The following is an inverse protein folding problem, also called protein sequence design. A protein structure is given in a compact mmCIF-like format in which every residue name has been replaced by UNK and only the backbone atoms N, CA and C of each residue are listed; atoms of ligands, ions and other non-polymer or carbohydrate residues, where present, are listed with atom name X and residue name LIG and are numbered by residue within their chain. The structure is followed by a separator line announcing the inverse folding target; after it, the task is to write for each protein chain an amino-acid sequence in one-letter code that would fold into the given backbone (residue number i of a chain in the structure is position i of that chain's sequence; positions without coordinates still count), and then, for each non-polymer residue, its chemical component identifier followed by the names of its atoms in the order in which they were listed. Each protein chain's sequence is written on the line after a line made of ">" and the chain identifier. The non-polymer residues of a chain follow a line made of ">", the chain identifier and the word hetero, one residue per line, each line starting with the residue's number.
data_IF_883823214797
#
_entry.id   IF_883823214797
#
_cell.length_a   1.000
_cell.length_b   1.000
_cell.length_c   1.000
_cell.angle_alpha   90.00
_cell.angle_beta   90.00
_cell.angle_gamma   90.00
#
_symmetry.space_group_name_H-M   'P 1'
#
loop_
_entity.id
_entity.type
_entity.pdbx_description
1 polymer ?
#
# COMPACT_ATOMS: atom_id res chain seq x y z
N UNK A 1 77.43 4.26 57.59
CA UNK A 1 75.64 4.25 56.93
C UNK A 1 75.91 3.11 56.55
N UNK A 2 75.02 2.25 57.12
CA UNK A 2 74.29 1.32 56.02
C UNK A 2 73.06 0.55 56.63
N UNK A 3 72.14 0.53 56.33
CA UNK A 3 70.45 0.10 56.80
C UNK A 3 70.46 -1.19 55.88
N UNK A 4 69.75 -2.29 56.54
CA UNK A 4 69.15 -2.94 55.67
C UNK A 4 68.00 -3.52 57.04
N UNK A 5 66.98 -3.08 56.99
CA UNK A 5 65.96 -3.84 55.75
C UNK A 5 65.28 -5.35 56.30
N UNK A 6 64.21 -5.20 56.80
CA UNK A 6 63.63 -6.67 57.47
C UNK A 6 62.17 -6.93 56.44
N UNK A 7 62.14 -8.14 56.19
CA UNK A 7 61.11 -9.12 55.53
C UNK A 7 59.93 -9.25 56.32
N UNK A 8 58.93 -9.13 56.06
CA UNK A 8 57.52 -9.25 56.71
C UNK A 8 56.94 -10.03 55.48
N UNK A 9 56.33 -11.38 55.53
CA UNK A 9 55.37 -12.08 54.46
C UNK A 9 54.02 -11.36 54.87
N UNK A 10 53.34 -11.01 53.91
CA UNK A 10 51.48 -11.05 54.31
C UNK A 10 50.85 -12.09 53.50
N UNK A 11 50.27 -12.33 54.33
CA UNK A 11 48.99 -13.79 53.91
C UNK A 11 48.11 -12.83 53.23
N UNK A 12 47.84 -13.68 52.67
CA UNK A 12 46.35 -13.21 51.38
C UNK A 12 45.11 -12.73 52.36
N UNK A 13 44.28 -11.50 51.48
CA UNK A 13 42.63 -11.51 51.55
C UNK A 13 42.20 -11.95 50.03
N UNK A 14 40.79 -12.57 49.84
CA UNK A 14 40.61 -12.39 49.05
C UNK A 14 39.44 -11.13 48.61
N UNK A 15 39.78 -10.89 47.03
CA UNK A 15 39.01 -9.50 47.33
C UNK A 15 37.75 -10.35 46.37
N UNK A 16 36.59 -9.34 47.37
CA UNK A 16 35.39 -9.93 47.18
C UNK A 16 35.16 -8.95 45.91
N UNK A 17 34.53 -9.50 44.64
CA UNK A 17 33.96 -8.66 43.55
C UNK A 17 33.23 -8.21 43.79
N UNK A 18 33.08 -6.54 43.51
CA UNK A 18 31.67 -5.98 43.42
C UNK A 18 30.69 -6.78 42.23
N UNK A 19 29.58 -7.48 42.76
CA UNK A 19 28.53 -7.67 41.85
C UNK A 19 27.95 -6.29 41.24
N UNK A 20 27.34 -6.45 40.26
CA UNK A 20 26.64 -5.40 39.87
C UNK A 20 25.32 -5.84 39.63
N UNK A 21 24.13 -5.07 40.57
CA UNK A 21 22.98 -5.73 40.05
C UNK A 21 22.62 -5.57 39.01
N UNK A 22 21.91 -6.70 38.32
CA UNK A 22 20.95 -6.88 37.11
C UNK A 22 20.33 -7.00 37.12
N UNK A 23 18.89 -6.66 36.50
CA UNK A 23 17.80 -7.20 36.40
C UNK A 23 16.92 -7.40 34.68
N UNK A 24 16.11 -8.59 35.24
CA UNK A 24 15.70 -9.27 33.70
C UNK A 24 14.46 -8.21 33.08
N UNK A 25 15.12 -7.75 31.78
CA UNK A 25 14.08 -6.95 31.23
C UNK A 25 12.73 -7.41 30.37
N UNK A 26 11.54 -7.03 30.70
CA UNK A 26 10.56 -8.34 29.96
C UNK A 26 9.76 -7.20 29.42
N UNK A 27 9.58 -6.04 29.69
CA UNK A 27 8.47 -5.28 29.01
C UNK A 27 8.97 -3.54 29.21
N UNK A 28 8.49 -2.57 28.09
CA UNK A 28 8.84 -1.49 28.33
C UNK A 28 7.96 -0.87 28.07
N UNK A 29 6.93 0.46 28.68
CA UNK A 29 5.77 1.42 28.26
C UNK A 29 6.62 2.89 28.31
N UNK A 30 5.85 3.87 27.97
CA UNK A 30 5.31 5.24 27.63
C UNK A 30 5.01 4.84 28.94
N UNK A 31 5.40 6.20 29.81
CA UNK A 31 4.79 6.30 31.16
C UNK A 31 4.15 6.22 31.39
N UNK A 32 2.80 6.96 31.15
CA UNK A 32 1.66 6.96 30.78
C UNK A 32 0.93 5.14 31.16
N UNK A 33 1.31 4.50 30.17
CA UNK A 33 1.01 2.93 30.39
C UNK A 33 2.24 2.21 31.13
N UNK A 34 2.97 2.65 31.69
CA UNK A 34 4.09 1.87 32.32
C UNK A 34 3.42 1.11 33.76
N UNK A 35 2.79 2.42 34.57
CA UNK A 35 1.92 1.99 35.75
C UNK A 35 1.49 0.58 35.88
N UNK A 36 0.71 0.65 34.47
CA UNK A 36 -0.69 -0.12 34.26
C UNK A 36 -0.07 -1.49 33.80
N UNK A 37 1.35 -1.77 32.81
CA UNK A 37 1.66 -2.44 32.80
C UNK A 37 2.48 -3.59 33.92
N UNK A 38 3.36 -2.47 34.86
CA UNK A 38 3.77 -2.81 35.66
C UNK A 38 3.16 -3.44 36.89
N UNK A 39 1.78 -3.53 36.84
CA UNK A 39 0.84 -3.62 37.72
C UNK A 39 0.40 -5.40 37.62
N UNK A 40 0.38 -5.08 36.18
CA UNK A 40 -0.01 -6.42 35.58
C UNK A 40 1.33 -7.52 35.72
N UNK A 41 2.70 -7.22 35.47
CA UNK A 41 3.79 -8.36 35.75
C UNK A 41 3.70 -8.25 37.08
N UNK A 42 3.54 -7.33 38.17
CA UNK A 42 3.49 -7.55 39.91
C UNK A 42 2.52 -8.14 40.18
N UNK A 43 1.31 -8.66 39.56
CA UNK A 43 0.46 -10.12 39.72
C UNK A 43 0.97 -11.61 39.63
N UNK A 44 1.87 -11.47 39.17
CA UNK A 44 2.29 -12.70 38.53
C UNK A 44 4.04 -12.72 39.35
N UNK A 45 4.70 -11.80 39.61
CA UNK A 45 6.16 -12.00 40.06
C UNK A 45 6.14 -11.07 41.70
N UNK A 46 6.84 -11.31 42.29
CA UNK A 46 7.11 -10.43 43.54
C UNK A 46 8.09 -9.85 43.76
N UNK A 47 8.86 -9.78 42.63
CA UNK A 47 9.98 -8.63 42.47
C UNK A 47 10.10 -8.13 41.38
N UNK A 48 8.70 -7.46 40.78
CA UNK A 48 8.85 -6.69 39.87
C UNK A 48 9.84 -5.35 40.15
N UNK A 49 10.28 -4.51 39.71
CA UNK A 49 10.52 -3.02 39.71
C UNK A 49 10.56 -2.23 38.32
N UNK A 50 10.56 -1.10 38.09
CA UNK A 50 10.22 -0.27 37.13
C UNK A 50 11.41 0.56 37.54
N UNK A 51 12.13 1.35 35.99
CA UNK A 51 13.10 1.90 36.22
C UNK A 51 12.99 3.34 34.97
N UNK A 52 13.30 4.42 35.29
CA UNK A 52 13.33 5.21 33.60
C UNK A 52 14.21 4.68 32.31
N UNK A 53 13.84 4.79 31.42
CA UNK A 53 14.44 4.49 30.62
C UNK A 53 14.67 5.85 29.26
N UNK A 54 15.55 5.98 28.60
CA UNK A 54 15.82 7.41 28.12
C UNK A 54 14.35 7.36 27.57
N UNK A 55 13.97 8.82 27.25
CA UNK A 55 12.65 8.93 26.11
C UNK A 55 11.24 9.00 26.73
N UNK A 56 11.03 8.77 28.52
CA UNK A 56 9.75 8.71 28.79
C UNK A 56 9.03 7.46 28.96
N UNK A 57 10.18 6.45 28.76
CA UNK A 57 9.75 5.30 28.79
C UNK A 57 10.41 4.34 30.59
N UNK A 58 9.49 3.66 30.54
CA UNK A 58 9.80 2.58 32.12
C UNK A 58 9.64 1.41 31.71
N UNK A 59 11.05 0.96 31.88
CA UNK A 59 11.57 -0.57 31.66
C UNK A 59 10.26 -0.74 33.00
N UNK A 60 10.33 -2.76 32.95
CA UNK A 60 8.90 -3.33 33.60
C UNK A 60 10.11 -4.35 33.61
N UNK A 61 11.07 -5.07 35.11
CA UNK A 61 11.77 -5.72 35.03
C UNK A 61 11.94 -6.99 36.19
N UNK A 62 12.46 -7.71 36.32
CA UNK A 62 12.89 -8.47 37.44
C UNK A 62 13.59 -8.30 38.00
N UNK A 63 13.84 -8.41 39.17
CA UNK A 63 15.38 -8.06 39.86
C UNK A 63 14.99 -6.52 41.26
N UNK A 64 16.10 -6.40 42.03
CA UNK A 64 17.57 -6.62 41.08
C UNK A 64 18.05 -8.11 41.63
N UNK A 65 18.68 -8.53 41.01
CA UNK A 65 19.62 -9.88 40.87
C UNK A 65 20.99 -9.75 40.77
N UNK A 66 21.51 -10.93 40.89
CA UNK A 66 23.00 -10.70 40.58
C UNK A 66 23.05 -11.29 38.98
N UNK A 67 23.80 -10.99 38.10
CA UNK A 67 24.29 -10.96 36.63
C UNK A 67 24.34 -12.73 36.60
N UNK A 68 24.93 -13.61 37.00
CA UNK A 68 24.52 -14.97 37.45
C UNK A 68 22.92 -15.77 37.73
N UNK A 69 22.28 -15.34 38.52
CA UNK A 69 21.23 -15.34 38.63
C UNK A 69 20.53 -15.22 37.69
N UNK A 70 20.76 -13.87 37.78
CA UNK A 70 19.25 -13.04 36.30
C UNK A 70 19.56 -14.44 35.05
N UNK A 71 20.75 -14.76 34.88
CA UNK A 71 21.00 -15.90 33.52
C UNK A 71 20.64 -16.86 33.69
N UNK A 72 20.38 -17.61 34.80
CA UNK A 72 20.02 -18.70 35.46
C UNK A 72 18.31 -18.54 35.70
N UNK A 73 18.01 -17.28 36.11
CA UNK A 73 16.70 -17.40 36.14
C UNK A 73 15.52 -16.66 34.78
N UNK A 74 16.03 -15.97 33.69
CA UNK A 74 15.97 -15.61 32.47
C UNK A 74 15.29 -17.35 31.33
N UNK A 75 16.41 -17.76 31.41
CA UNK A 75 16.19 -19.43 30.72
C UNK A 75 15.07 -20.57 31.32
N UNK A 76 14.75 -20.62 32.75
CA UNK A 76 13.87 -21.24 33.07
C UNK A 76 12.58 -20.55 32.99
N UNK A 77 12.65 -19.47 32.81
CA UNK A 77 11.07 -18.39 32.92
C UNK A 77 10.66 -18.48 31.54
N UNK A 78 12.01 -18.26 30.38
CA UNK A 78 11.51 -18.32 28.98
C UNK A 78 10.96 -20.28 28.82
N UNK A 79 11.83 -20.78 29.19
CA UNK A 79 11.80 -22.85 29.17
C UNK A 79 9.86 -22.68 29.79
N UNK A 80 9.47 -22.01 30.56
CA UNK A 80 8.31 -21.63 31.36
C UNK A 80 7.27 -21.27 30.29
N UNK A 81 7.34 -20.64 29.01
CA UNK A 81 6.69 -19.41 28.69
C UNK A 81 5.91 -18.20 29.77
N UNK A 82 6.86 -17.93 30.53
CA UNK A 82 6.38 -17.10 31.91
C UNK A 82 6.55 -15.58 31.53
N UNK A 83 7.75 -15.60 30.90
CA UNK A 83 8.29 -14.06 30.00
C UNK A 83 8.05 -14.37 28.21
N UNK A 84 8.04 -13.07 27.69
CA UNK A 84 8.24 -12.97 26.50
C UNK A 84 9.55 -13.83 26.18
N UNK A 85 9.86 -14.55 25.16
CA UNK A 85 11.09 -14.75 24.29
C UNK A 85 11.71 -13.48 24.23
N UNK A 86 11.67 -12.08 23.76
CA UNK A 86 12.64 -11.12 23.69
C UNK A 86 12.94 -10.56 25.02
N UNK A 87 12.18 -11.32 25.70
CA UNK A 87 13.18 -10.46 27.63
C UNK A 87 14.36 -10.64 27.52
N UNK A 88 15.83 -10.01 28.20
CA UNK A 88 16.86 -10.46 28.08
C UNK A 88 17.27 -9.46 29.86
N UNK A 89 18.60 -9.74 30.07
CA UNK A 89 19.32 -9.59 31.32
C UNK A 89 20.13 -8.33 31.12
N UNK A 90 19.47 -7.33 31.93
CA UNK A 90 20.55 -5.94 31.68
C UNK A 90 21.40 -5.84 33.13
N UNK A 91 22.24 -4.77 32.86
CA UNK A 91 22.60 -4.04 34.36
C UNK A 91 22.04 -2.55 33.94
N UNK A 92 21.52 -2.40 34.77
CA UNK A 92 20.95 -0.63 34.56
C UNK A 92 22.65 0.26 34.54
N UNK A 93 22.61 1.16 33.58
CA UNK A 93 23.94 2.02 33.29
C UNK A 93 23.89 2.83 34.75
N UNK A 94 24.72 3.32 35.55
CA UNK A 94 24.83 4.30 36.51
C UNK A 94 23.65 4.25 37.89
N UNK A 95 23.53 5.20 38.56
CA UNK A 95 22.92 5.33 39.70
C UNK A 95 21.27 5.45 39.39
N UNK A 96 20.70 4.07 38.82
CA UNK A 96 19.54 3.98 38.37
C UNK A 96 18.73 3.53 39.56
N UNK A 97 18.06 4.26 39.94
CA UNK A 97 16.84 4.05 41.11
C UNK A 97 15.76 3.17 40.60
N UNK A 98 15.89 1.78 40.84
CA UNK A 98 15.06 0.22 40.71
C UNK A 98 13.91 0.74 41.94
N UNK A 99 12.73 1.02 41.30
CA UNK A 99 11.47 1.33 42.36
C UNK A 99 10.74 0.05 42.36
N UNK A 100 10.86 -0.20 43.04
CA UNK A 100 9.87 -1.53 43.04
C UNK A 100 8.20 -1.62 43.35
N UNK A 101 7.68 -2.43 42.38
CA UNK A 101 6.22 -2.08 42.09
C UNK A 101 5.69 -3.24 43.17
N UNK A 102 4.73 -2.55 44.42
CA UNK A 102 4.39 -3.26 45.43
C UNK A 102 4.51 -2.74 46.41
N UNK A 103 4.61 -1.35 47.04
CA UNK A 103 4.67 -0.53 48.32
C UNK A 103 3.80 0.42 47.86
N UNK A 104 2.03 1.02 48.21
CA UNK A 104 1.50 1.89 48.26
C UNK A 104 1.88 3.11 49.12
N UNK A 105 3.20 3.42 49.74
CA UNK A 105 3.24 4.34 50.83
C UNK A 105 4.25 5.13 50.74
N UNK A 106 4.29 5.55 49.07
CA UNK A 106 5.31 6.66 48.45
C UNK A 106 4.53 7.00 47.49
N UNK A 107 3.32 7.78 47.53
CA UNK A 107 2.40 8.63 46.89
C UNK A 107 2.09 9.95 47.64
N UNK A 108 3.15 10.31 48.84
CA UNK A 108 2.62 11.79 49.77
C UNK A 108 3.96 12.10 49.36
N UNK A 109 3.58 13.65 49.14
CA UNK A 109 4.86 14.66 49.32
C UNK A 109 6.15 14.69 47.84
N UNK A 110 5.71 14.98 47.07
CA UNK A 110 6.95 15.71 46.04
C UNK A 110 6.05 17.00 45.51
N UNK A 111 6.81 18.20 45.30
CA UNK A 111 6.09 18.98 45.10
C UNK A 111 5.93 18.96 43.95
N UNK A 112 5.01 20.42 43.31
CA UNK A 112 4.57 20.63 41.72
C UNK A 112 5.48 20.90 40.94
N UNK A 113 5.88 20.21 40.54
CA UNK A 113 7.10 20.52 39.37
C UNK A 113 6.28 20.87 38.25
N UNK A 114 6.17 22.13 37.97
CA UNK A 114 5.71 23.00 36.82
C UNK A 114 5.91 22.13 35.70
N UNK A 115 4.86 22.19 34.99
CA UNK A 115 4.35 20.97 33.69
C UNK A 115 5.20 21.80 32.61
N UNK A 116 6.45 21.21 32.52
CA UNK A 116 7.72 21.10 31.34
C UNK A 116 6.97 20.41 30.27
N UNK A 117 7.05 21.54 29.24
CA UNK A 117 6.28 21.30 27.67
C UNK A 117 7.08 20.14 27.65
N UNK A 118 6.71 19.07 26.53
CA UNK A 118 7.46 18.07 26.16
C UNK A 118 8.72 18.10 25.55
N UNK A 119 9.85 17.61 25.93
CA UNK A 119 10.80 17.73 25.11
C UNK A 119 11.24 16.87 24.16
N UNK A 120 11.31 17.00 22.76
CA UNK A 120 11.13 16.53 21.90
C UNK A 120 11.86 14.82 22.04
N UNK A 121 11.73 13.83 21.70
CA UNK A 121 12.50 13.13 21.59
C UNK A 121 13.88 13.32 20.69
N UNK A 122 14.93 12.96 21.75
CA UNK A 122 16.80 12.76 21.23
C UNK A 122 16.72 12.09 19.40
N UNK A 123 16.69 13.28 18.90
CA UNK A 123 16.59 13.32 17.35
C UNK A 123 17.34 12.21 16.90
N UNK A 124 17.89 11.59 17.00
CA UNK A 124 19.40 11.11 16.71
C UNK A 124 19.15 9.64 16.39
N UNK A 125 17.95 9.01 16.87
CA UNK A 125 18.33 6.97 16.79
C UNK A 125 16.72 6.87 16.23
N UNK A 126 16.24 6.03 15.72
CA UNK A 126 15.60 5.40 14.66
C UNK A 126 14.45 5.01 15.72
N UNK A 127 12.84 5.18 14.78
CA UNK A 127 12.01 4.26 15.37
C UNK A 127 12.17 2.96 16.07
N UNK A 128 11.03 2.36 16.51
CA UNK A 128 11.07 1.02 16.24
C UNK A 128 10.28 0.07 15.69
N UNK A 129 11.14 -0.51 14.55
CA UNK A 129 10.67 -1.60 13.47
C UNK A 129 11.55 -1.86 12.17
N UNK A 130 11.20 -2.40 11.40
CA UNK A 130 12.04 -2.58 10.02
C UNK A 130 12.37 -1.65 9.08
N UNK A 131 13.33 -1.69 8.83
CA UNK A 131 13.66 -0.73 7.43
C UNK A 131 14.46 -1.22 6.36
N UNK A 132 13.70 -1.11 5.52
CA UNK A 132 14.28 -1.26 3.95
C UNK A 132 15.26 -0.69 3.68
N UNK A 133 16.79 -0.98 3.91
CA UNK A 133 18.33 -0.22 3.78
C UNK A 133 18.53 -0.18 1.82
N UNK A 134 18.55 0.46 1.02
CA UNK A 134 18.13 1.06 -0.31
C UNK A 134 19.47 0.85 -0.53
N UNK A 135 20.32 1.51 -0.28
CA UNK A 135 21.75 1.90 -0.64
C UNK A 135 22.65 2.37 0.36
N UNK A 136 23.84 2.03 0.58
CA UNK A 136 24.81 2.44 1.30
C UNK A 136 26.13 3.10 1.16
N UNK A 137 26.36 4.19 1.51
CA UNK A 137 27.52 4.79 1.18
C UNK A 137 28.41 5.14 2.07
N UNK A 138 30.08 5.90 1.65
CA UNK A 138 30.18 6.10 2.98
C UNK A 138 30.87 7.45 2.49
N UNK A 139 30.53 8.63 2.01
CA UNK A 139 30.83 9.80 1.98
C UNK A 139 29.60 10.74 2.38
N UNK A 140 29.42 11.71 3.26
CA UNK A 140 28.00 12.12 3.66
C UNK A 140 27.50 13.02 2.34
N UNK A 141 28.69 13.60 1.68
CA UNK A 141 28.02 14.19 0.11
C UNK A 141 27.83 13.39 -0.72
N UNK A 142 27.81 11.97 -0.58
CA UNK A 142 27.47 10.91 -1.65
C UNK A 142 26.03 10.33 -0.83
N UNK A 143 25.60 10.29 0.28
CA UNK A 143 24.57 9.94 0.83
C UNK A 143 23.86 10.96 0.79
N UNK A 144 23.63 12.15 1.15
CA UNK A 144 22.78 13.33 0.65
C UNK A 144 22.02 13.00 -1.11
N UNK A 145 23.17 13.25 -1.45
CA UNK A 145 23.02 12.79 -3.22
C UNK A 145 21.85 11.60 -3.18
N UNK A 146 22.36 10.33 -2.54
CA UNK A 146 21.33 9.01 -2.98
C UNK A 146 20.23 9.62 -2.26
N UNK A 147 19.93 9.90 -1.07
CA UNK A 147 18.70 10.09 -0.48
C UNK A 147 18.01 11.31 -1.89
N UNK A 148 18.77 12.21 -2.13
CA UNK A 148 17.93 13.05 -3.14
C UNK A 148 17.01 12.80 -4.20
N UNK A 149 18.10 11.36 -4.70
CA UNK A 149 17.66 10.54 -6.09
C UNK A 149 16.88 9.67 -5.66
N UNK A 150 16.54 8.96 -4.33
CA UNK A 150 15.71 7.84 -3.77
C UNK A 150 14.66 8.39 -3.71
N UNK A 151 14.43 10.15 -3.16
CA UNK A 151 13.08 10.26 -2.59
C UNK A 151 12.33 10.98 -3.92
N UNK A 152 12.86 10.43 -5.09
CA UNK A 152 11.92 10.36 -6.57
C UNK A 152 11.22 9.44 -6.90
N UNK A 153 11.86 8.23 -5.95
CA UNK A 153 10.75 7.33 -5.95
C UNK A 153 10.18 6.64 -5.21
N UNK A 154 10.93 6.87 -3.99
CA UNK A 154 10.19 6.61 -2.25
C UNK A 154 10.31 7.97 -1.71
N UNK A 155 9.68 8.94 -1.62
CA UNK A 155 9.72 10.38 -0.97
C UNK A 155 9.66 10.08 0.50
N UNK A 156 9.20 8.85 1.27
CA UNK A 156 9.07 8.62 1.95
C UNK A 156 10.40 8.26 2.83
N UNK A 157 11.65 8.29 2.15
CA UNK A 157 13.13 7.89 2.10
C UNK A 157 14.17 9.08 3.36
N UNK A 158 14.37 8.46 3.85
CA UNK A 158 15.34 8.67 5.35
C UNK A 158 16.42 8.19 5.15
N UNK A 159 17.88 9.22 5.76
CA UNK A 159 19.23 8.80 5.94
C UNK A 159 19.61 8.68 7.26
N UNK A 160 20.07 7.43 7.53
CA UNK A 160 21.23 7.33 8.73
C UNK A 160 22.38 6.80 8.47
N UNK A 161 23.15 7.35 9.71
CA UNK A 161 24.34 6.84 9.86
C UNK A 161 24.71 5.53 10.81
N UNK A 162 25.26 4.72 10.05
CA UNK A 162 25.62 3.29 10.24
C UNK A 162 26.66 3.39 11.35
N UNK A 163 26.47 2.10 12.59
CA UNK A 163 27.72 2.25 13.14
C UNK A 163 29.30 1.81 12.78
N UNK A 164 29.12 1.69 11.29
CA UNK A 164 30.51 1.37 11.12
C UNK A 164 31.09 2.70 10.68
N UNK A 165 30.21 3.68 10.50
CA UNK A 165 30.46 5.19 9.99
C UNK A 165 29.70 5.55 8.46
N UNK A 166 29.34 4.15 7.91
CA UNK A 166 28.65 4.31 6.96
C UNK A 166 27.35 4.86 6.63
N UNK A 167 26.78 5.47 5.72
CA UNK A 167 25.42 6.57 5.48
C UNK A 167 24.66 5.23 4.62
N UNK A 168 23.33 5.02 5.28
CA UNK A 168 22.67 4.22 4.65
C UNK A 168 21.14 5.22 4.43
N UNK A 169 20.29 5.05 2.95
CA UNK A 169 19.40 5.15 2.79
C UNK A 169 18.25 4.25 2.75
N UNK A 170 17.38 4.61 3.86
CA UNK A 170 16.33 3.88 4.55
C UNK A 170 15.26 3.84 3.99
N UNK A 171 14.03 3.33 4.28
CA UNK A 171 12.44 3.24 4.22
C UNK A 171 11.53 2.21 5.05
N UNK A 172 11.42 3.11 5.95
CA UNK A 172 10.46 2.69 7.47
C UNK A 172 10.51 3.63 8.58
N UNK A 173 10.09 3.27 9.50
CA UNK A 173 10.16 1.88 10.12
C UNK A 173 8.53 1.35 9.47
N UNK A 174 8.64 -0.01 9.12
CA UNK A 174 7.42 -0.97 8.44
C UNK A 174 7.47 -2.11 10.04
N UNK A 175 7.00 -3.22 9.47
CA UNK A 175 6.03 -4.37 10.14
C UNK A 175 7.48 -5.34 9.22
N UNK A 176 8.06 -5.72 10.42
CA UNK A 176 9.22 -7.00 9.59
C UNK A 176 8.36 -7.94 8.48
N UNK A 177 7.70 -8.66 8.28
CA UNK A 177 6.88 -9.03 7.61
C UNK A 177 6.68 -8.39 6.48
N UNK A 178 5.97 -7.39 6.49
CA UNK A 178 5.82 -6.02 5.73
C UNK A 178 7.32 -6.06 5.05
N UNK A 179 8.15 -5.23 5.42
CA UNK A 179 9.77 -5.03 5.20
C UNK A 179 10.20 -6.49 4.38
N UNK A 180 10.06 -7.73 4.43
CA UNK A 180 10.57 -8.95 3.80
C UNK A 180 9.83 -9.05 2.47
N UNK A 181 8.54 -9.14 2.59
CA UNK A 181 7.45 -8.78 1.73
C UNK A 181 7.45 -7.80 0.38
N UNK A 182 7.41 -7.13 0.88
CA UNK A 182 7.85 -5.54 -0.04
C UNK A 182 9.15 -5.89 -0.88
N UNK A 183 10.47 -6.18 0.06
CA UNK A 183 11.76 -5.76 -0.30
C UNK A 183 11.70 -7.29 -1.75
N UNK A 184 10.84 -8.23 -1.54
CA UNK A 184 10.98 -9.01 -3.00
C UNK A 184 9.93 -8.78 -3.94
N UNK A 185 9.09 -7.67 -3.42
CA UNK A 185 8.06 -6.92 -4.56
C UNK A 185 8.89 -5.70 -5.33
N UNK A 186 9.71 -5.37 -4.63
CA UNK A 186 10.18 -3.72 -5.59
C UNK A 186 11.64 -4.56 -5.85
N UNK A 187 12.23 -5.52 -6.04
CA UNK A 187 13.18 -6.53 -6.58
C UNK A 187 12.77 -7.09 -7.78
N UNK A 188 11.74 -7.54 -7.69
CA UNK A 188 10.91 -8.19 -8.57
C UNK A 188 10.30 -7.63 -9.83
N UNK A 189 10.16 -5.78 -9.30
CA UNK A 189 9.73 -4.64 -9.92
C UNK A 189 11.05 -3.71 -10.82
N UNK A 190 12.29 -4.22 -10.42
CA UNK A 190 13.78 -3.30 -10.68
C UNK A 190 13.58 -2.51 -9.71
N UNK A 191 12.39 -2.06 -8.94
CA UNK A 191 12.77 -0.45 -8.02
C UNK A 191 13.97 -0.69 -7.33
N UNK A 192 14.41 -1.67 -6.62
CA UNK A 192 15.99 -1.60 -5.72
C UNK A 192 16.93 -2.75 -6.23
N UNK A 193 17.46 -2.18 -5.60
CA UNK A 193 18.80 -3.10 -6.39
C UNK A 193 19.11 -4.24 -5.36
N UNK A 194 19.53 -5.34 -6.30
CA UNK A 194 19.29 -6.60 -5.43
C UNK A 194 20.34 -6.80 -4.35
N UNK A 195 21.03 -5.76 -3.93
CA UNK A 195 21.60 -5.68 -2.86
C UNK A 195 20.71 -4.90 -1.68
N UNK A 196 19.67 -4.49 -1.92
CA UNK A 196 19.03 -3.90 -1.00
C UNK A 196 18.66 -5.04 0.40
N UNK A 197 18.35 -4.73 1.48
CA UNK A 197 17.89 -5.96 2.59
C UNK A 197 17.24 -4.87 3.52
N UNK A 198 16.35 -5.88 4.40
CA UNK A 198 16.04 -5.68 5.58
C UNK A 198 16.65 -5.51 7.08
N UNK A 199 17.05 -4.00 7.55
CA UNK A 199 17.68 -3.94 8.68
C UNK A 199 16.43 -3.77 9.86
N UNK A 200 17.10 -4.09 11.17
CA UNK A 200 15.80 -3.66 12.01
C UNK A 200 16.47 -1.98 12.59
N UNK A 201 15.92 -1.73 13.65
CA UNK A 201 16.22 0.06 13.57
C UNK A 201 17.26 -0.03 15.04
N UNK A 202 17.93 -1.26 15.61
CA UNK A 202 19.05 -1.33 16.13
C UNK A 202 20.75 -1.39 14.82
N UNK A 203 19.88 -1.82 14.76
CA UNK A 203 21.25 -1.46 13.44
C UNK A 203 21.56 -0.28 12.42
N UNK A 204 20.55 0.92 12.50
CA UNK A 204 20.82 1.48 11.52
C UNK A 204 21.98 2.91 12.64
N UNK A 205 22.23 2.29 13.93
CA UNK A 205 22.89 3.45 14.00
C UNK A 205 22.38 5.02 14.30
N UNK A 206 22.41 6.23 14.10
CA UNK A 206 21.93 7.42 14.32
C UNK A 206 21.15 8.29 13.14
N UNK A 207 20.04 8.68 13.53
CA UNK A 207 19.38 9.38 12.29
C UNK A 207 20.05 10.63 11.83
N UNK A 208 19.84 10.72 10.80
CA UNK A 208 20.77 12.47 9.80
C UNK A 208 19.66 12.76 9.32
N UNK A 209 18.41 12.41 8.68
CA UNK A 209 17.43 12.72 8.26
C UNK A 209 16.08 11.63 8.11
N UNK A 210 15.26 12.41 9.09
CA UNK A 210 14.29 11.25 9.46
C UNK A 210 13.40 10.91 8.01
N UNK A 211 12.94 9.75 7.56
CA UNK A 211 11.71 9.55 6.79
C UNK A 211 10.43 9.42 7.30
N UNK A 212 9.33 9.06 6.53
CA UNK A 212 8.01 9.14 7.01
C UNK A 212 8.03 7.35 6.85
N UNK A 213 7.13 7.17 7.67
CA UNK A 213 6.73 5.68 7.88
C UNK A 213 6.11 5.12 6.45
N UNK A 214 6.34 4.19 5.40
CA UNK A 214 5.40 4.38 4.21
C UNK A 214 4.34 3.33 4.49
N UNK A 215 3.36 3.76 3.60
CA UNK A 215 1.94 2.93 3.69
C UNK A 215 2.62 1.15 2.78
N UNK A 216 2.79 0.23 3.58
CA UNK A 216 3.42 -1.07 3.07
C UNK A 216 2.45 -2.20 3.93
N UNK A 217 1.36 -2.28 3.57
CA UNK A 217 0.80 -3.44 4.01
C UNK A 217 1.12 -4.94 4.38
N UNK A 218 1.25 -5.98 5.15
CA UNK A 218 1.76 -6.75 5.35
C UNK A 218 1.21 -8.06 4.70
N UNK A 219 1.60 -9.20 4.54
CA UNK A 219 0.92 -10.29 4.00
C UNK A 219 -0.04 -10.52 5.25
N UNK A 220 -0.40 -11.49 4.29
CA UNK A 220 -1.77 -12.59 5.71
C UNK A 220 -1.06 -13.48 5.90
N UNK A 221 -1.34 -14.05 7.05
CA UNK A 221 -0.64 -14.99 8.17
C UNK A 221 -0.79 -16.18 6.86
N UNK A 222 -1.46 -16.45 5.71
CA UNK A 222 -1.24 -17.49 5.20
C UNK A 222 -1.76 -17.32 3.58
N UNK A 223 -1.04 -18.36 2.49
CA UNK A 223 -1.39 -17.52 1.04
C UNK A 223 -2.65 -17.37 1.02
N UNK A 224 -2.75 -15.77 0.11
CA UNK A 224 -5.04 -16.41 -0.34
C UNK A 224 -4.43 -16.86 -1.41
N UNK A 225 -6.40 -17.44 -1.31
CA UNK A 225 -6.73 -18.09 -2.77
C UNK A 225 -6.61 -17.11 -3.75
N UNK A 226 -6.91 -17.40 -4.99
CA UNK A 226 -6.54 -16.30 -6.31
C UNK A 226 -8.31 -16.68 -6.41
N UNK A 227 -8.75 -15.05 -6.51
CA UNK A 227 -9.84 -15.11 -7.20
C UNK A 227 -10.24 -15.36 -8.87
N UNK A 228 -11.46 -16.14 -8.79
CA UNK A 228 -11.62 -16.07 -10.27
C UNK A 228 -11.03 -15.54 -11.62
N UNK A 229 -10.51 -15.62 -12.59
CA UNK A 229 -9.59 -14.89 -12.75
C UNK A 229 -9.78 -14.32 -14.03
N UNK A 230 -11.18 -14.53 -14.43
CA UNK A 230 -11.40 -13.19 -15.22
C UNK A 230 -12.18 -12.17 -14.38
N UNK A 231 -12.48 -12.41 -13.02
CA UNK A 231 -12.98 -10.75 -12.08
C UNK A 231 -11.54 -10.48 -12.13
N UNK A 232 -10.57 -10.93 -12.08
CA UNK A 232 -8.94 -10.30 -11.68
C UNK A 232 -9.12 -9.30 -12.93
N UNK A 233 -8.78 -10.10 -14.18
CA UNK A 233 -8.29 -9.69 -15.48
C UNK A 233 -9.15 -8.11 -15.86
N UNK A 234 -10.52 -8.02 -15.23
CA UNK A 234 -11.46 -7.01 -15.40
C UNK A 234 -11.15 -5.98 -13.96
N UNK A 235 -10.65 -6.41 -12.95
CA UNK A 235 -10.28 -5.63 -12.20
C UNK A 235 -8.92 -5.08 -12.44
N UNK A 236 -7.68 -5.97 -13.07
CA UNK A 236 -6.75 -5.25 -13.82
C UNK A 236 -7.11 -3.93 -14.54
N UNK A 237 -8.11 -4.31 -15.70
CA UNK A 237 -8.18 -3.58 -16.69
C UNK A 237 -8.44 -2.23 -15.87
N UNK A 238 -9.73 -2.17 -15.04
CA UNK A 238 -9.93 -0.79 -14.25
C UNK A 238 -9.08 -0.32 -13.53
N UNK A 239 -8.27 -0.97 -13.38
CA UNK A 239 -7.20 -0.66 -12.90
C UNK A 239 -6.31 0.35 -13.49
N UNK A 240 -6.45 -0.03 -15.30
CA UNK A 240 -5.27 0.69 -16.52
C UNK A 240 -3.98 0.07 -16.46
N UNK A 241 -3.99 -1.54 -15.63
CA UNK A 241 -2.56 -2.34 -15.74
C UNK A 241 -2.45 -3.16 -16.70
N UNK A 242 -4.23 -3.52 -17.78
CA UNK A 242 -3.97 -4.65 -18.35
C UNK A 242 -4.99 -4.48 -19.70
N UNK A 243 -4.30 -4.85 -20.89
CA UNK A 243 -4.43 -4.76 -22.04
C UNK A 243 -5.25 -5.86 -22.81
N UNK A 244 -5.01 -6.82 -22.27
CA UNK A 244 -5.41 -8.55 -22.53
C UNK A 244 -7.02 -8.74 -22.80
N UNK A 245 -7.16 -9.73 -22.97
CA UNK A 245 -8.29 -10.58 -23.29
C UNK A 245 -9.03 -11.05 -21.87
N UNK A 246 -9.96 -10.60 -21.50
CA UNK A 246 -10.60 -11.26 -20.48
C UNK A 246 -11.26 -13.00 -20.88
N UNK A 247 -9.98 -13.54 -20.78
CA UNK A 247 -10.12 -15.16 -21.27
C UNK A 247 -10.43 -16.10 -20.06
N UNK A 248 -10.33 -15.63 -18.76
CA UNK A 248 -10.26 -15.95 -16.96
C UNK A 248 -8.96 -17.07 -17.13
N UNK A 249 -7.51 -16.97 -18.05
CA UNK A 249 -6.36 -18.06 -18.60
C UNK A 249 -5.73 -16.88 -17.73
N UNK A 250 -4.71 -17.96 -16.82
CA UNK A 250 -3.22 -17.36 -16.51
C UNK A 250 -2.29 -16.89 -17.20
N UNK A 251 -1.77 -16.10 -18.11
CA UNK A 251 -0.73 -16.15 -18.44
C UNK A 251 0.67 -14.81 -18.22
N UNK A 252 1.49 -14.74 -18.76
CA UNK A 252 2.71 -13.84 -18.12
C UNK A 252 2.16 -12.19 -18.19
N UNK A 253 1.13 -11.78 -19.36
CA UNK A 253 0.69 -10.66 -18.84
C UNK A 253 -0.37 -10.34 -18.36
N UNK A 254 -1.02 -11.62 -17.48
CA UNK A 254 -1.93 -11.02 -15.89
C UNK A 254 -1.03 -11.18 -15.00
N UNK A 255 0.34 -12.41 -14.94
CA UNK A 255 1.13 -12.30 -13.94
C UNK A 255 1.92 -10.70 -13.99
N UNK A 256 2.47 -10.03 -14.67
CA UNK A 256 2.78 -9.15 -14.92
C UNK A 256 2.16 -8.03 -14.63
N UNK A 257 0.75 -7.61 -15.19
CA UNK A 257 -0.29 -6.80 -14.59
C UNK A 257 -0.56 -6.94 -12.86
N UNK A 258 -0.42 -7.96 -12.51
CA UNK A 258 -1.13 -8.09 -11.28
C UNK A 258 0.22 -7.69 -10.35
N UNK A 259 1.60 -8.22 -10.52
CA UNK A 259 2.80 -7.10 -10.11
C UNK A 259 2.41 -5.59 -10.27
N UNK A 260 2.38 -5.20 -11.43
CA UNK A 260 2.09 -3.73 -11.67
C UNK A 260 1.07 -2.91 -10.75
N UNK A 261 -0.28 -3.92 -10.68
CA UNK A 261 -1.26 -3.23 -9.81
C UNK A 261 -0.74 -3.28 -8.05
N UNK A 262 -0.31 -4.31 -8.01
CA UNK A 262 0.75 -4.77 -6.02
C UNK A 262 1.28 -2.63 -6.14
N UNK A 263 2.38 -2.99 -7.13
CA UNK A 263 3.27 -1.94 -7.02
C UNK A 263 2.22 -0.47 -7.31
N UNK A 264 1.39 -0.13 -8.28
CA UNK A 264 0.94 1.19 -8.27
C UNK A 264 0.30 1.71 -7.31
N UNK A 265 -1.17 0.08 -6.50
CA UNK A 265 -2.06 0.57 -5.70
C UNK A 265 -1.67 0.83 -4.35
N UNK A 266 -0.23 0.25 -3.91
CA UNK A 266 0.46 -0.36 -2.84
C UNK A 266 -0.24 -1.45 -1.94
N UNK A 267 -0.82 -2.57 -2.76
CA UNK A 267 -1.78 -3.52 -2.04
C UNK A 267 -1.12 -4.78 -1.69
N UNK A 268 -1.59 -5.43 -0.95
CA UNK A 268 -0.60 -6.50 -0.09
C UNK A 268 0.09 -7.44 -0.86
N UNK A 269 1.21 -7.78 -0.57
CA UNK A 269 2.00 -8.47 -1.70
C UNK A 269 1.98 -9.54 -1.62
N UNK A 270 0.94 -10.45 -1.28
CA UNK A 270 0.12 -11.55 -1.82
C UNK A 270 -0.64 -11.39 -2.97
N UNK A 271 -0.90 -11.88 -4.02
CA UNK A 271 -1.21 -12.03 -5.29
C UNK A 271 -2.79 -12.36 -4.91
N UNK A 272 -3.24 -12.87 -3.74
CA UNK A 272 -4.59 -13.65 -4.28
C UNK A 272 -5.28 -12.57 -3.15
N UNK A 273 -4.49 -12.44 -1.88
CA UNK A 273 -4.90 -10.39 -1.12
C UNK A 273 -5.40 -9.54 -1.63
N UNK A 274 -4.10 -9.10 -2.75
CA UNK A 274 -4.46 -7.78 -3.55
C UNK A 274 -5.21 -7.62 -4.72
N UNK A 275 -5.64 -8.95 -5.20
CA UNK A 275 -6.83 -9.04 -6.35
C UNK A 275 -7.45 -9.17 -5.75
N UNK A 276 -8.35 -9.64 -4.63
CA UNK A 276 -9.23 -9.26 -3.63
C UNK A 276 -9.64 -7.85 -2.76
N UNK A 277 -8.45 -7.55 -2.78
CA UNK A 277 -8.49 -6.18 -2.10
C UNK A 277 -9.21 -5.18 -3.21
N UNK A 278 -8.83 -5.38 -5.03
CA UNK A 278 -8.71 -4.25 -6.08
C UNK A 278 -9.90 -4.90 -6.51
N UNK A 279 -10.52 -5.84 -6.55
CA UNK A 279 -12.01 -6.61 -6.71
C UNK A 279 -12.92 -5.63 -5.84
N UNK A 280 -12.60 -5.41 -4.47
CA UNK A 280 -13.60 -4.83 -3.76
C UNK A 280 -13.69 -3.37 -3.89
N UNK A 281 -12.31 -2.42 -4.36
CA UNK A 281 -12.24 -1.28 -4.43
C UNK A 281 -13.12 -0.92 -5.23
N UNK A 282 -12.86 -1.78 -6.72
CA UNK A 282 -13.61 -1.90 -7.67
C UNK A 282 -15.13 -1.89 -7.77
N UNK A 283 -15.81 -2.65 -7.20
CA UNK A 283 -16.95 -2.62 -6.74
C UNK A 283 -17.64 -1.87 -5.88
N UNK A 284 -16.92 -0.92 -4.94
CA UNK A 284 -17.25 -0.13 -3.83
C UNK A 284 -17.35 1.49 -4.97
N UNK A 285 -16.48 1.42 -5.86
CA UNK A 285 -16.05 2.50 -7.51
C UNK A 285 -17.15 2.72 -7.94
N UNK A 286 -17.59 1.39 -8.23
CA UNK A 286 -18.82 1.41 -9.21
C UNK A 286 -20.24 1.84 -8.49
N UNK A 287 -20.51 1.12 -7.00
CA UNK A 287 -21.35 1.73 -6.48
C UNK A 287 -21.56 3.39 -5.94
N UNK A 288 -20.59 3.72 -6.14
CA UNK A 288 -20.34 5.12 -6.03
C UNK A 288 -20.27 6.24 -7.07
N UNK A 289 -20.35 5.58 -8.01
CA UNK A 289 -20.45 6.14 -9.44
C UNK A 289 -21.95 6.29 -10.30
N UNK A 290 -22.59 4.82 -9.24
CA UNK A 290 -23.58 5.07 -9.83
C UNK A 290 -23.92 4.25 -11.15
N UNK A 291 -23.39 3.10 -11.49
CA UNK A 291 -23.28 2.53 -12.48
C UNK A 291 -24.09 1.44 -12.51
N UNK A 292 -24.88 1.36 -13.75
CA UNK A 292 -26.30 0.76 -13.88
C UNK A 292 -26.45 0.32 -14.85
N UNK A 293 -27.16 -1.07 -14.98
CA UNK A 293 -27.51 -1.28 -16.68
C UNK A 293 -28.43 -0.80 -17.34
N UNK A 294 -27.95 -0.26 -18.10
CA UNK A 294 -28.86 0.79 -19.18
C UNK A 294 -29.23 -0.20 -20.63
N UNK A 295 -30.28 -0.72 -20.72
CA UNK A 295 -30.80 -1.34 -21.81
C UNK A 295 -31.73 -0.44 -22.66
N UNK A 296 -30.78 -0.33 -24.10
CA UNK A 296 -31.24 0.63 -25.18
C UNK A 296 -32.44 0.02 -26.31
N UNK A 297 -33.75 0.53 -26.03
CA UNK A 297 -34.32 -0.05 -26.87
C UNK A 297 -34.40 -0.01 -28.46
N UNK A 298 -33.89 1.78 -28.75
CA UNK A 298 -33.36 1.94 -30.09
C UNK A 298 -32.10 1.18 -30.82
N UNK A 299 -31.27 0.78 -30.51
CA UNK A 299 -30.21 -0.30 -30.66
C UNK A 299 -30.03 -1.81 -30.59
N UNK A 300 -30.83 -2.10 -29.31
CA UNK A 300 -30.74 -3.27 -28.80
C UNK A 300 -29.86 -3.97 -27.87
N UNK A 301 -28.75 -3.14 -27.20
CA UNK A 301 -27.87 -2.55 -26.73
C UNK A 301 -28.14 -2.85 -25.63
N UNK A 302 -26.97 -3.19 -24.35
CA UNK A 302 -26.92 -3.01 -23.35
C UNK A 302 -25.80 -2.98 -22.54
N UNK A 303 -25.21 -1.28 -21.68
CA UNK A 303 -24.36 -1.48 -21.32
C UNK A 303 -24.31 -1.05 -20.09
N UNK A 304 -23.27 -1.35 -19.18
CA UNK A 304 -23.37 -0.39 -17.89
C UNK A 304 -22.98 1.23 -17.96
N UNK A 305 -23.65 2.09 -17.37
CA UNK A 305 -23.70 3.38 -17.49
C UNK A 305 -23.69 4.36 -16.47
N UNK A 306 -23.32 5.16 -16.28
CA UNK A 306 -23.69 6.54 -14.94
C UNK A 306 -25.06 7.12 -15.36
N UNK A 307 -25.91 6.49 -14.97
CA UNK A 307 -27.04 7.09 -15.44
C UNK A 307 -27.46 8.49 -14.57
N UNK A 308 -26.66 8.78 -13.54
CA UNK A 308 -27.03 9.81 -12.90
C UNK A 308 -26.38 11.34 -13.36
N UNK A 309 -25.48 11.00 -14.97
CA UNK A 309 -24.71 11.68 -15.11
C UNK A 309 -25.41 11.73 -16.86
N UNK A 310 -26.41 11.31 -17.19
CA UNK A 310 -26.81 10.99 -18.45
C UNK A 310 -28.17 10.79 -18.75
N UNK A 311 -28.41 12.21 -19.56
CA UNK A 311 -29.96 11.70 -19.79
C UNK A 311 -30.34 11.16 -21.47
N UNK A 312 -31.32 10.32 -21.86
CA UNK A 312 -31.61 10.42 -23.16
C UNK A 312 -31.66 11.49 -23.78
N UNK A 313 -31.13 11.96 -24.91
CA UNK A 313 -31.63 13.00 -25.90
C UNK A 313 -32.63 12.58 -26.85
N UNK A 314 -31.95 11.76 -27.81
CA UNK A 314 -32.90 11.17 -28.65
C UNK A 314 -32.29 9.87 -29.57
N UNK A 315 -32.83 9.39 -29.99
CA UNK A 315 -32.40 8.60 -31.53
C UNK A 315 -32.12 9.41 -32.65
N UNK A 316 -30.91 9.04 -33.67
CA UNK A 316 -30.52 9.49 -34.79
C UNK A 316 -29.89 8.42 -35.75
N UNK A 317 -30.83 7.72 -36.81
CA UNK A 317 -30.40 6.88 -37.49
C UNK A 317 -30.25 5.44 -37.05
N UNK A 318 -29.17 5.18 -36.96
CA UNK A 318 -28.23 3.92 -36.14
C UNK A 318 -28.23 4.33 -34.65
N UNK A 319 -28.13 5.40 -34.30
CA UNK A 319 -27.07 5.97 -32.73
C UNK A 319 -28.45 6.33 -31.80
N UNK A 320 -28.28 6.01 -30.25
CA UNK A 320 -29.29 6.33 -29.37
C UNK A 320 -27.75 7.29 -28.70
N UNK A 321 -28.50 8.81 -28.68
CA UNK A 321 -27.36 9.57 -28.19
C UNK A 321 -28.35 9.86 -26.57
N UNK A 322 -27.28 9.60 -25.59
CA UNK A 322 -27.63 10.08 -24.23
C UNK A 322 -26.93 11.74 -23.91
N UNK A 323 -27.14 13.19 -23.67
CA UNK A 323 -26.41 13.68 -23.36
C UNK A 323 -26.45 14.05 -21.73
N UNK A 324 -25.68 15.12 -21.33
CA UNK A 324 -25.62 15.45 -19.98
C UNK A 324 -26.45 16.10 -19.48
N UNK A 325 -26.88 14.94 -18.16
CA UNK A 325 -27.71 15.47 -16.99
C UNK A 325 -27.10 16.45 -15.98
N UNK A 326 -28.23 17.79 -15.37
CA UNK A 326 -27.73 18.44 -14.52
C UNK A 326 -26.45 19.10 -14.96
N UNK A 327 -25.67 19.10 -15.88
CA UNK A 327 -24.87 20.01 -16.35
C UNK A 327 -23.53 19.39 -16.07
N UNK A 328 -23.69 17.61 -16.16
CA UNK A 328 -22.17 16.98 -16.07
C UNK A 328 -21.14 16.63 -16.83
N UNK A 329 -21.62 17.11 -18.08
CA UNK A 329 -20.37 17.41 -19.11
C UNK A 329 -20.40 15.72 -19.63
N UNK A 330 -21.10 15.11 -19.41
CA UNK A 330 -20.90 13.47 -19.84
C UNK A 330 -21.58 13.18 -21.08
N UNK A 331 -21.19 12.37 -21.96
CA UNK A 331 -22.21 12.04 -22.99
C UNK A 331 -22.21 10.71 -23.24
N UNK A 332 -22.96 9.96 -23.56
CA UNK A 332 -23.20 8.51 -24.27
C UNK A 332 -23.67 8.40 -25.94
N UNK A 333 -22.99 7.43 -26.08
CA UNK A 333 -23.31 7.38 -27.96
C UNK A 333 -23.56 5.94 -27.82
N UNK A 334 -24.68 5.18 -28.35
CA UNK A 334 -24.76 3.87 -28.59
C UNK A 334 -24.79 3.87 -29.87
N UNK A 335 -24.13 2.71 -30.41
CA UNK A 335 -24.69 2.61 -32.11
C UNK A 335 -24.99 0.87 -32.38
N UNK A 336 -25.61 0.67 -33.31
CA UNK A 336 -25.55 -0.59 -34.28
C UNK A 336 -26.95 -0.61 -35.15
N UNK A 337 -25.76 -1.07 -36.44
CA UNK A 337 -26.10 -0.64 -37.60
C UNK A 337 -25.90 -2.54 -37.97
N UNK A 338 -27.14 -3.10 -39.01
CA UNK A 338 -26.26 -4.04 -40.11
C UNK A 338 -25.09 -4.11 -40.64
N UNK A 339 -24.21 -4.91 -40.78
CA UNK A 339 -23.22 -4.60 -41.99
C UNK A 339 -21.82 -4.80 -40.83
N UNK A 340 -20.63 -4.82 -41.95
CA UNK A 340 -19.31 -5.13 -41.07
C UNK A 340 -18.21 -4.11 -40.91
N UNK A 341 -16.86 -4.66 -41.38
CA UNK A 341 -16.14 -4.06 -41.63
C UNK A 341 -15.57 -2.15 -41.95
N UNK A 342 -16.59 -2.31 -43.15
CA UNK A 342 -16.83 -0.73 -43.83
C UNK A 342 -17.88 0.04 -42.84
N UNK A 343 -18.70 -0.84 -42.54
CA UNK A 343 -19.87 0.17 -41.29
C UNK A 343 -18.77 0.62 -40.09
N UNK A 344 -18.46 -0.22 -39.69
CA UNK A 344 -17.71 0.11 -38.66
C UNK A 344 -16.28 1.16 -38.67
N UNK A 345 -15.55 1.04 -39.73
CA UNK A 345 -14.82 2.32 -40.35
C UNK A 345 -15.12 3.62 -40.89
N UNK A 346 -17.12 3.53 -41.20
CA UNK A 346 -17.54 4.82 -41.29
C UNK A 346 -17.94 5.67 -40.42
N UNK A 347 -18.31 4.79 -38.94
CA UNK A 347 -18.36 5.05 -37.69
C UNK A 347 -17.26 6.16 -37.32
N UNK A 348 -16.39 5.35 -37.45
CA UNK A 348 -14.69 5.92 -36.72
C UNK A 348 -15.12 7.10 -37.25
N UNK A 349 -14.67 6.99 -39.27
CA UNK A 349 -15.20 8.17 -39.98
C UNK A 349 -15.78 9.70 -39.14
N UNK A 350 -17.08 9.10 -38.91
CA UNK A 350 -17.65 10.16 -38.17
C UNK A 350 -17.55 10.39 -36.88
N UNK A 351 -17.72 9.55 -35.88
CA UNK A 351 -16.74 10.22 -34.43
C UNK A 351 -15.43 11.29 -34.89
N UNK A 352 -15.12 10.96 -35.61
CA UNK A 352 -13.71 11.39 -35.64
C UNK A 352 -14.21 13.34 -35.87
N UNK A 353 -15.18 12.80 -37.32
CA UNK A 353 -15.62 14.09 -37.96
C UNK A 353 -16.29 14.71 -37.07
N UNK A 354 -17.02 14.62 -36.08
CA UNK A 354 -18.23 15.13 -35.76
C UNK A 354 -17.10 15.55 -34.11
N UNK A 355 -15.71 15.66 -33.95
CA UNK A 355 -14.96 16.21 -32.69
C UNK A 355 -14.89 15.52 -31.62
N UNK A 356 -16.33 13.97 -32.21
CA UNK A 356 -16.23 13.71 -30.58
C UNK A 356 -15.55 13.02 -29.59
N UNK A 357 -14.26 12.72 -30.74
CA UNK A 357 -13.32 11.84 -29.92
C UNK A 357 -12.11 12.76 -30.41
N UNK A 358 -11.64 13.81 -29.27
CA UNK A 358 -10.32 14.59 -30.00
C UNK A 358 -9.51 14.18 -30.49
N UNK A 359 -8.60 14.49 -31.72
CA UNK A 359 -7.47 13.97 -31.92
C UNK A 359 -7.20 12.82 -31.85
N UNK A 360 -7.99 11.74 -32.43
CA UNK A 360 -8.03 10.26 -31.99
C UNK A 360 -6.90 9.53 -32.44
N UNK A 361 -5.98 8.68 -31.29
CA UNK A 361 -5.18 7.93 -31.39
C UNK A 361 -6.21 6.63 -31.89
N UNK A 362 -5.54 6.05 -33.06
CA UNK A 362 -6.63 4.84 -33.60
C UNK A 362 -5.84 3.70 -33.61
N UNK A 363 -6.28 2.60 -32.98
CA UNK A 363 -6.32 1.22 -32.45
C UNK A 363 -7.45 0.24 -33.57
N UNK A 364 -6.70 0.11 -34.73
CA UNK A 364 -8.03 -0.42 -36.02
C UNK A 364 -7.62 -2.08 -36.02
N UNK A 365 -8.33 -3.00 -35.51
CA UNK A 365 -8.11 -4.49 -36.64
C UNK A 365 -9.73 -5.09 -37.01
N UNK A 366 -8.96 -6.07 -37.33
CA UNK A 366 -10.17 -6.91 -38.29
C UNK A 366 -11.07 -6.72 -36.73
N UNK A 367 -12.29 -6.73 -37.20
CA UNK A 367 -13.62 -6.69 -36.24
C UNK A 367 -13.65 -5.54 -35.38
N UNK A 368 -12.58 -4.96 -35.15
CA UNK A 368 -12.85 -3.76 -33.88
C UNK A 368 -11.90 -2.90 -34.29
N UNK A 369 -12.48 -1.57 -33.81
CA UNK A 369 -12.23 -0.49 -33.63
C UNK A 369 -12.10 0.17 -32.33
N UNK A 370 -10.68 0.66 -31.63
CA UNK A 370 -10.64 1.72 -30.63
C UNK A 370 -10.05 2.94 -30.67
N UNK A 371 -10.60 4.22 -30.69
CA UNK A 371 -10.25 5.71 -31.04
C UNK A 371 -10.27 6.16 -28.85
N UNK A 372 -9.30 6.60 -28.93
CA UNK A 372 -8.83 7.42 -27.84
C UNK A 372 -8.32 8.82 -28.02
N UNK A 373 -9.06 9.79 -27.46
CA UNK A 373 -8.19 11.27 -27.48
C UNK A 373 -9.08 12.17 -26.86
N UNK A 374 -8.17 13.37 -26.53
CA UNK A 374 -8.26 14.56 -25.76
C UNK A 374 -8.51 15.73 -25.80
N UNK A 375 -8.79 16.75 -25.43
CA UNK A 375 -8.66 18.20 -25.52
C UNK A 375 -8.69 19.07 -24.05
N UNK A 376 -8.53 20.16 -23.97
CA UNK A 376 -8.95 20.49 -22.85
C UNK A 376 -10.10 21.44 -22.41
N UNK A 377 -11.31 20.61 -23.04
CA UNK A 377 -12.21 20.71 -23.15
C UNK A 377 -12.78 19.05 -22.47
N UNK A 378 -12.58 18.21 -22.71
CA UNK A 378 -13.38 16.74 -22.72
C UNK A 378 -12.29 15.73 -23.11
N UNK A 379 -12.58 14.74 -22.79
CA UNK A 379 -11.46 13.33 -22.97
C UNK A 379 -12.87 12.56 -23.54
N UNK A 380 -12.34 11.75 -25.04
CA UNK A 380 -13.31 10.81 -25.39
C UNK A 380 -12.68 9.38 -25.96
N UNK A 381 -13.51 8.31 -25.73
CA UNK A 381 -13.29 7.03 -25.76
C UNK A 381 -14.58 6.53 -26.90
N UNK A 382 -13.96 5.62 -28.12
CA UNK A 382 -15.25 5.19 -28.75
C UNK A 382 -14.91 3.47 -29.06
N UNK A 383 -15.36 2.59 -28.81
CA UNK A 383 -15.08 1.52 -29.00
C UNK A 383 -16.34 0.84 -29.61
N UNK A 384 -15.74 0.03 -30.84
CA UNK A 384 -16.88 -0.99 -31.31
C UNK A 384 -15.86 -2.16 -32.15
N UNK A 385 -17.13 -3.39 -32.62
CA UNK A 385 -17.13 -4.87 -32.72
C UNK A 385 -17.98 -4.57 -33.97
N UNK A 386 -17.60 -5.88 -34.81
CA UNK A 386 -17.59 -6.45 -35.79
C UNK A 386 -18.52 -7.66 -35.00
N UNK A 387 -19.87 -8.09 -35.19
CA UNK A 387 -20.57 -9.32 -34.03
C UNK A 387 -21.89 -9.42 -34.57
N UNK A 388 -21.94 -10.42 -35.22
CA UNK A 388 -23.24 -10.84 -35.68
C UNK A 388 -23.96 -10.81 -37.10
N UNK A 389 -23.26 -10.64 -37.91
CA UNK A 389 -23.57 -9.51 -39.07
C UNK A 389 -23.53 -7.86 -38.92
N UNK A 390 -23.14 -8.00 -37.80
CA UNK A 390 -23.26 -6.16 -37.63
C UNK A 390 -21.91 -5.49 -37.23
N UNK A 391 -22.12 -3.73 -37.22
CA UNK A 391 -21.19 -3.09 -36.74
C UNK A 391 -21.99 -2.32 -35.13
N UNK A 392 -20.89 -2.31 -34.08
CA UNK A 392 -21.91 -2.22 -32.98
C UNK A 392 -20.64 -1.60 -31.80
N UNK A 393 -21.13 -0.56 -30.64
CA UNK A 393 -20.40 -0.39 -29.51
C UNK A 393 -20.55 1.06 -29.13
N UNK A 394 -19.86 1.86 -28.49
CA UNK A 394 -20.28 2.78 -28.20
C UNK A 394 -19.11 4.48 -28.25
N UNK A 395 -19.45 5.02 -27.85
CA UNK A 395 -18.85 6.39 -27.45
C UNK A 395 -19.49 7.19 -26.24
N UNK A 396 -18.08 7.36 -25.04
CA UNK A 396 -17.97 7.87 -23.95
C UNK A 396 -17.44 9.00 -23.80
N UNK A 397 -18.30 10.22 -23.77
CA UNK A 397 -17.67 11.32 -23.89
C UNK A 397 -17.52 12.10 -22.34
N UNK A 398 -16.27 12.78 -21.84
CA UNK A 398 -16.02 12.89 -20.62
C UNK A 398 -14.94 13.90 -19.87
N UNK A 399 -16.01 15.03 -19.14
CA UNK A 399 -15.11 16.11 -18.95
C UNK A 399 -13.46 15.76 -18.54
N UNK A 400 -12.66 16.70 -18.97
CA UNK A 400 -11.07 16.83 -18.57
C UNK A 400 -10.40 16.57 -17.72
N UNK A 401 -11.21 16.98 -17.11
CA UNK A 401 -10.68 17.17 -15.32
C UNK A 401 -10.71 15.55 -14.87
N UNK A 402 -11.45 14.38 -15.08
CA UNK A 402 -11.48 13.06 -15.05
C UNK A 402 -11.25 12.35 -15.68
N UNK A 403 -10.38 12.38 -16.31
CA UNK A 403 -9.47 11.74 -17.64
C UNK A 403 -10.07 10.00 -16.45
N UNK A 404 -9.11 9.86 -15.91
CA UNK A 404 -9.14 8.55 -15.69
C UNK A 404 -10.43 7.62 -14.73
N UNK A 405 -11.52 8.94 -13.83
CA UNK A 405 -12.70 8.57 -14.21
C UNK A 405 -13.60 7.55 -15.34
N UNK A 406 -12.83 8.86 -16.88
CA UNK A 406 -13.63 8.20 -18.01
C UNK A 406 -13.20 6.81 -18.29
N UNK A 407 -11.62 6.41 -18.15
CA UNK A 407 -10.95 5.58 -18.70
C UNK A 407 -11.04 4.02 -17.96
N UNK A 408 -11.85 4.28 -16.53
CA UNK A 408 -12.54 3.38 -15.75
C UNK A 408 -14.13 2.94 -15.82
N UNK A 409 -14.56 3.99 -16.44
CA UNK A 409 -15.74 3.78 -16.92
C UNK A 409 -16.13 3.08 -18.25
N UNK A 410 -15.32 3.58 -19.17
CA UNK A 410 -15.00 2.45 -20.43
C UNK A 410 -15.08 1.40 -20.41
N UNK A 411 -13.66 1.03 -19.31
CA UNK A 411 -13.40 -0.33 -18.91
C UNK A 411 -14.80 -1.68 -18.70
N UNK A 412 -15.37 -0.69 -17.59
CA UNK A 412 -16.72 -1.34 -17.37
C UNK A 412 -18.05 -1.50 -18.55
N UNK A 413 -17.43 -0.03 -19.08
CA UNK A 413 -18.85 -0.19 -20.39
C UNK A 413 -18.16 -1.72 -21.57
N UNK A 414 -17.09 -1.78 -21.63
CA UNK A 414 -16.59 -3.05 -22.60
C UNK A 414 -16.77 -4.13 -22.15
N UNK A 415 -16.58 -4.66 -21.20
CA UNK A 415 -16.84 -5.65 -19.99
C UNK A 415 -18.42 -5.83 -19.98
N UNK A 416 -18.97 -5.43 -19.93
CA UNK A 416 -20.61 -5.36 -19.80
C UNK A 416 -21.48 -5.03 -21.07
N UNK A 417 -20.95 -4.44 -22.33
CA UNK A 417 -21.34 -4.29 -23.35
C UNK A 417 -21.87 -5.97 -24.02
N UNK A 418 -23.12 -5.47 -24.33
CA UNK A 418 -23.88 -6.82 -24.32
C UNK A 418 -25.24 -6.22 -25.89
N UNK A 419 -25.74 -7.47 -26.67
CA UNK A 419 -26.67 -7.00 -27.56
C UNK A 419 -27.74 -8.14 -26.19
N UNK A 420 -28.97 -7.41 -26.52
CA UNK A 420 -29.89 -8.03 -25.76
C UNK A 420 -31.13 -8.04 -27.01
N UNK A 421 -31.35 -8.04 -28.29
CA UNK A 421 -32.60 -8.34 -28.48
C UNK A 421 -32.45 -7.24 -30.20
N UNK A 422 -33.24 -7.23 -31.34
CA UNK A 422 -33.79 -6.80 -31.76
C UNK A 422 -33.15 -5.26 -31.42
N UNK A 423 -33.09 -4.36 -32.12
CA UNK A 423 -33.48 -2.93 -32.48
C UNK A 423 -34.14 -1.85 -32.59
N UNK A 424 -34.99 -1.32 -32.07
CA UNK A 424 -35.98 -0.51 -33.09
C UNK A 424 -35.73 0.17 -34.43
N UNK A 425 -34.21 0.66 -34.55
CA UNK A 425 -33.60 1.35 -35.87
C UNK A 425 -33.85 -0.15 -36.93
N UNK A 426 -34.21 -1.47 -36.56
CA UNK A 426 -34.21 -2.84 -37.25
C UNK A 426 -35.19 -2.25 -38.45
N UNK A 427 -36.52 -1.69 -37.88
CA UNK A 427 -37.55 -1.82 -38.67
C UNK A 427 -37.46 -0.30 -39.34
N UNK A 428 -37.01 0.29 -39.23
CA UNK A 428 -36.62 1.82 -39.82
C UNK A 428 -35.89 1.41 -41.28
N UNK A 429 -35.25 0.43 -41.68
CA UNK A 429 -34.41 -0.01 -42.34
C UNK A 429 -35.16 -0.51 -43.08
N UNK A 430 -35.89 -1.48 -43.07
CA UNK A 430 -36.62 -2.35 -43.62
C UNK A 430 -38.08 -1.69 -45.03
N UNK A 431 -38.28 -0.66 -44.57
CA UNK A 431 -39.44 -0.11 -45.23
C UNK A 431 -38.90 1.02 -46.17
N UNK A 432 -37.85 0.58 -47.63
CA UNK A 432 -37.39 1.03 -48.42
C UNK A 432 -38.25 -0.48 -49.53
N UNK A 433 -39.15 -0.76 -49.76
CA UNK A 433 -39.76 -1.69 -50.61
C UNK A 433 -40.43 -0.87 -51.95
N UNK A 434 -39.59 -1.60 -52.74
CA UNK A 434 -39.61 -0.81 -53.94
C UNK A 434 -41.26 -0.41 -54.48
N UNK A 435 -41.54 0.95 -55.09
CA UNK A 435 -42.51 1.10 -56.15
C UNK A 435 -42.27 0.04 -57.03
N UNK A 436 -43.58 -1.01 -57.28
CA UNK A 436 -44.05 -1.81 -58.20
C UNK A 436 -44.66 -0.73 -59.18
N UNK A 437 -43.70 -0.61 -60.52
CA UNK A 437 -44.41 0.58 -61.30
C UNK A 437 -45.76 -1.13 -62.42
N UNK A 438 -46.60 -0.27 -62.64
CA UNK A 438 -48.08 -0.43 -63.62
C UNK A 438 -46.99 -1.21 -64.82
#
# INVERSE_FOLDING_TARGET
>A
MRRWALVVMAAGLPLAGFAQDAVIRIESKHDAEAAGAAARWAGQFNDVVTFPLPRGWTAIAIGPLTPEEAGARIEALKKAGQIPQDSFVTVPEGDVVLTPVGDPASQADAPVAEVAEPAALPPDLPAPGAYLRLQSVQARAEADAALAEWRKTFPEAGLAQLPNGWFGVVLGPVDRAAADAWLDVFKDGDLVPDDAFVSDAAELGSVIEAGEAPDLPAPPTAPAEMPPLDQVQRALRWAGVYDGEIDGKTGPRTRDAIKAAILANRLPPDPGAAMRELIARRDAWRAEVGLVTLEDAATGLSVLAPMDRLQFDRTERALSIYGPRDGSGAALILFSQPGGQQELLDLSGLVTALGWVPQPVRDIKPGHVLLEGANDAHVGRAEGWVRDGRAEGFVLIWPAADAQGQARIAAEMSDSFARKGPGANEGATGKAAMPTQP
#
